data_IF_389393051131
#
_entry.id   IF_389393051131
#
_cell.length_a   1.000
_cell.length_b   1.000
_cell.length_c   1.000
_cell.angle_alpha   90.00
_cell.angle_beta   90.00
_cell.angle_gamma   90.00
#
_symmetry.space_group_name_H-M   'P 1'
#
loop_
_entity.id
_entity.type
_entity.pdbx_description
1 polymer ?
#
# COMPACT_ATOMS: atom_id res chain seq x y z
N UNK A 1 -17.82 -6.62 0.33
CA UNK A 1 -16.53 -8.06 0.55
C UNK A 1 -15.19 -6.79 0.36
N UNK A 2 -15.20 -5.28 0.06
CA UNK A 2 -13.71 -5.32 0.04
C UNK A 2 -13.68 -3.68 0.94
N UNK A 3 -12.61 -3.53 1.18
CA UNK A 3 -12.41 -2.01 1.71
C UNK A 3 -11.19 -1.51 0.92
N UNK A 4 -11.58 0.08 0.41
CA UNK A 4 -10.19 0.49 -0.15
C UNK A 4 -9.62 1.85 0.64
N UNK A 5 -8.71 1.49 1.75
CA UNK A 5 -8.12 2.37 2.66
C UNK A 5 -7.06 3.20 1.80
N UNK A 6 -7.44 4.43 1.76
CA UNK A 6 -6.47 5.57 1.07
C UNK A 6 -4.99 5.82 2.20
N UNK A 7 -3.68 5.52 1.39
CA UNK A 7 -2.27 5.79 1.76
C UNK A 7 -2.13 7.15 1.97
N UNK A 8 -1.40 7.95 2.76
CA UNK A 8 -1.29 9.12 2.80
C UNK A 8 0.47 9.09 3.05
N UNK A 9 0.64 8.49 2.16
CA UNK A 9 2.56 8.13 2.17
C UNK A 9 3.31 9.66 2.27
N UNK A 10 4.30 9.34 3.07
CA UNK A 10 4.92 10.44 2.91
C UNK A 10 6.07 10.72 1.52
N UNK A 11 6.59 12.05 1.51
CA UNK A 11 7.22 12.58 0.06
C UNK A 11 7.72 11.56 -0.20
N UNK A 12 9.39 11.06 1.13
CA UNK A 12 10.45 10.31 0.93
C UNK A 12 9.76 9.02 0.35
N UNK A 13 8.85 8.64 1.06
CA UNK A 13 8.27 7.05 0.12
C UNK A 13 7.65 7.07 -1.25
N UNK A 14 7.09 7.87 -1.72
CA UNK A 14 6.77 8.16 -3.03
C UNK A 14 8.26 8.81 -4.09
N UNK A 15 9.11 8.89 -3.32
CA UNK A 15 10.39 9.05 -4.03
C UNK A 15 10.81 7.84 -4.09
N UNK A 16 11.13 6.88 -2.98
CA UNK A 16 11.51 5.92 -3.08
C UNK A 16 11.02 4.96 -3.57
N UNK A 17 9.60 4.72 -3.99
CA UNK A 17 8.99 4.26 -4.99
C UNK A 17 9.56 4.17 -6.62
N UNK A 18 9.70 5.66 -6.84
CA UNK A 18 9.70 6.32 -8.16
C UNK A 18 11.28 5.55 -8.51
N UNK A 19 12.31 6.21 -7.31
CA UNK A 19 13.63 4.69 -7.87
C UNK A 19 13.95 3.64 -7.88
N UNK A 20 12.78 2.84 -7.28
CA UNK A 20 12.48 1.45 -8.05
C UNK A 20 11.38 1.23 -9.10
N UNK A 21 11.17 2.35 -9.75
CA UNK A 21 10.50 2.31 -10.98
C UNK A 21 9.14 1.74 -10.82
N UNK A 22 8.59 1.99 -9.64
CA UNK A 22 6.95 1.51 -9.39
C UNK A 22 6.24 2.55 -8.75
N UNK A 23 5.14 2.22 -8.78
CA UNK A 23 4.01 3.01 -8.02
C UNK A 23 4.06 3.34 -6.87
N UNK A 24 3.72 4.45 -5.66
CA UNK A 24 3.61 4.43 -4.72
C UNK A 24 2.98 3.23 -3.70
N UNK A 25 1.88 3.29 -4.20
CA UNK A 25 0.90 1.82 -3.77
C UNK A 25 1.39 0.63 -4.28
N UNK A 26 1.96 0.71 -4.95
CA UNK A 26 2.64 -0.99 -5.13
C UNK A 26 3.93 -0.91 -4.46
N UNK A 27 4.95 -0.23 -4.14
CA UNK A 27 5.85 -0.19 -3.22
C UNK A 27 5.65 -0.17 -1.67
N UNK A 28 4.17 0.09 -1.42
CA UNK A 28 3.47 -0.28 -0.04
C UNK A 28 3.50 -1.69 -0.02
N UNK A 29 2.69 -1.56 -0.96
CA UNK A 29 1.66 -3.30 -1.00
C UNK A 29 2.84 -4.54 -1.24
N UNK A 30 4.20 -4.33 -1.97
CA UNK A 30 5.84 -5.49 -1.65
C UNK A 30 5.92 -4.92 -0.84
N UNK A 31 6.32 -3.93 0.53
CA UNK A 31 6.96 -4.13 1.55
C UNK A 31 6.13 -4.85 2.52
N UNK A 32 4.86 -4.29 2.63
CA UNK A 32 3.95 -5.50 3.52
C UNK A 32 3.82 -6.44 3.19
N UNK A 33 3.51 -6.96 2.20
CA UNK A 33 3.78 -8.73 1.76
C UNK A 33 5.86 -9.07 2.59
N UNK A 34 6.32 -8.71 1.83
CA UNK A 34 7.71 -9.08 2.66
C UNK A 34 7.60 -8.93 4.22
N UNK A 35 7.04 -8.17 4.75
CA UNK A 35 7.18 -7.82 5.96
C UNK A 35 6.51 -8.86 6.60
N UNK A 36 4.95 -9.14 6.46
CA UNK A 36 3.82 -9.71 7.02
C UNK A 36 3.44 -10.79 6.63
N UNK A 37 3.53 -11.48 4.86
CA UNK A 37 2.95 -12.34 4.31
C UNK A 37 1.93 -11.94 3.97
N UNK A 38 1.21 -10.67 4.41
CA UNK A 38 -0.55 -9.66 3.98
C UNK A 38 -0.37 -9.63 2.48
N UNK A 39 -1.33 -10.08 1.91
CA UNK A 39 -1.27 -9.84 0.35
C UNK A 39 -2.35 -8.76 -0.07
N UNK A 40 -1.94 -8.12 -0.24
CA UNK A 40 -3.05 -6.44 -0.93
C UNK A 40 -2.94 -6.69 -2.18
N UNK A 41 -3.99 -5.68 -2.84
CA UNK A 41 -3.76 -5.28 -4.23
C UNK A 41 -3.86 -3.86 -4.28
N UNK A 42 -2.82 -3.07 -4.89
CA UNK A 42 -2.23 -1.51 -5.03
C UNK A 42 -3.81 -0.75 -5.94
N UNK A 43 -4.09 -0.12 -5.34
CA UNK A 43 -4.86 0.65 -6.17
C UNK A 43 -4.72 0.96 -7.98
N UNK A 44 -3.36 1.31 -8.05
CA UNK A 44 -2.55 1.24 -9.59
C UNK A 44 -3.36 0.50 -10.38
N UNK A 45 -3.42 -0.71 -10.04
CA UNK A 45 -3.58 -2.26 -10.45
C UNK A 45 -5.66 -2.04 -11.04
N UNK A 46 -6.28 -0.79 -10.73
CA UNK A 46 -7.74 -1.20 -10.75
C UNK A 46 -8.36 0.35 -11.77
N UNK A 47 -6.94 1.17 -12.56
CA UNK A 47 -6.96 2.24 -13.69
C UNK A 47 -5.99 2.16 -14.20
N UNK A 48 -6.28 1.02 -15.41
CA UNK A 48 -5.26 0.97 -16.62
C UNK A 48 -4.62 2.41 -16.78
N UNK A 49 -5.65 3.47 -17.59
CA UNK A 49 -5.22 4.41 -17.77
C UNK A 49 -4.43 5.76 -17.08
N UNK A 50 -3.73 5.05 -15.76
CA UNK A 50 -3.16 5.75 -15.20
C UNK A 50 -1.80 4.80 -15.29
N UNK A 51 -1.50 3.79 -16.08
CA UNK A 51 -0.44 2.71 -16.17
C UNK A 51 0.22 3.37 -17.18
N UNK A 52 0.08 3.51 -17.97
CA UNK A 52 0.86 4.18 -19.59
C UNK A 52 1.76 5.23 -19.24
N UNK A 53 1.81 6.12 -18.62
CA UNK A 53 2.89 7.18 -17.86
C UNK A 53 3.28 7.55 -16.79
N UNK A 54 3.99 7.68 -16.58
CA UNK A 54 4.63 8.07 -15.50
C UNK A 54 4.30 9.90 -14.90
N UNK A 55 3.06 10.00 -15.24
CA UNK A 55 2.69 11.18 -15.64
C UNK A 55 1.38 11.43 -14.87
N UNK A 56 1.03 10.88 -13.81
CA UNK A 56 0.09 12.09 -12.47
C UNK A 56 0.73 11.97 -11.26
N UNK A 57 1.20 12.43 -11.05
CA UNK A 57 1.64 12.76 -9.39
C UNK A 57 1.06 13.55 -9.04
N UNK A 58 -0.27 13.71 -8.71
CA UNK A 58 -1.39 13.99 -8.28
C UNK A 58 -2.55 13.19 -7.90
N UNK A 59 -1.94 12.02 -7.58
CA UNK A 59 -3.28 10.68 -7.73
C UNK A 59 -3.14 10.29 -6.23
N UNK A 60 -4.28 9.77 -5.48
CA UNK A 60 -4.26 9.44 -4.17
C UNK A 60 -4.08 7.48 -4.24
N UNK A 61 -2.71 7.39 -3.19
CA UNK A 61 -2.32 6.20 -3.42
C UNK A 61 -3.70 5.26 -2.42
N UNK A 62 -4.50 4.10 -3.08
CA UNK A 62 -4.65 3.38 -2.22
C UNK A 62 -4.53 1.87 -2.23
N UNK A 63 -4.91 0.73 -1.40
CA UNK A 63 -4.62 -0.59 -1.56
C UNK A 63 -6.17 -1.24 -1.31
N UNK A 64 -6.51 -2.48 -1.75
CA UNK A 64 -7.91 -2.94 -1.37
C UNK A 64 -7.04 -4.20 -0.47
N UNK A 65 -8.30 -4.02 0.31
CA UNK A 65 -8.42 -5.12 1.07
C UNK A 65 -9.66 -6.21 1.12
N UNK A 66 -9.46 -7.50 1.35
CA UNK A 66 -10.77 -8.26 1.64
C UNK A 66 -11.26 -8.40 3.10
N UNK A 67 -12.75 -8.27 3.32
CA UNK A 67 -13.10 -8.63 4.22
C UNK A 67 -13.46 -10.61 4.69
N UNK A 68 -12.97 -10.76 3.65
CA UNK A 68 -14.01 -12.62 3.50
C UNK A 68 -12.94 -13.57 4.37
N UNK A 69 -11.89 -13.00 5.05
CA UNK A 69 -10.87 -14.13 6.19
C UNK A 69 -12.06 -14.42 7.34
N UNK A 70 -11.95 -15.34 8.50
CA UNK A 70 -12.90 -14.77 9.26
C UNK A 70 -12.56 -14.21 10.21
N UNK A 71 -13.43 -13.61 11.04
CA UNK A 71 -12.69 -13.02 12.54
C UNK A 71 -11.54 -12.87 13.04
N UNK A 72 -11.43 -14.13 13.45
CA UNK A 72 -10.05 -14.58 14.02
C UNK A 72 -8.79 -14.23 13.52
N UNK A 73 -9.10 -14.33 12.15
CA UNK A 73 -8.36 -14.16 11.08
C UNK A 73 -7.76 -12.90 10.80
N UNK A 74 -8.89 -12.00 10.47
CA UNK A 74 -9.01 -10.58 10.51
C UNK A 74 -8.25 -10.09 11.62
N UNK A 75 -8.76 -10.11 13.23
CA UNK A 75 -8.69 -10.13 14.41
C UNK A 75 -6.74 -10.50 14.64
N UNK A 76 -6.25 -11.51 14.20
CA UNK A 76 -5.00 -11.78 14.00
C UNK A 76 -3.75 -10.58 13.02
N UNK A 77 -4.51 -10.49 11.82
CA UNK A 77 -3.54 -9.84 10.95
C UNK A 77 -3.54 -8.56 11.52
N UNK A 78 -4.59 -7.66 12.03
CA UNK A 78 -4.70 -6.02 12.18
C UNK A 78 -3.37 -5.78 12.75
N UNK A 79 -3.24 -6.25 14.17
CA UNK A 79 -1.87 -5.57 14.72
C UNK A 79 -0.28 -6.11 14.06
N UNK A 80 -0.47 -6.91 12.91
CA UNK A 80 0.59 -7.42 11.76
C UNK A 80 0.57 -5.95 10.93
N UNK A 81 -0.44 -5.56 10.10
CA UNK A 81 -0.66 -4.42 9.37
C UNK A 81 -0.21 -3.03 10.15
N UNK A 82 -0.78 -3.11 11.51
CA UNK A 82 -0.57 -1.69 12.22
C UNK A 82 0.63 -1.33 12.44
N UNK A 83 1.39 -2.94 13.03
CA UNK A 83 2.80 -2.58 12.89
C UNK A 83 4.00 -2.21 12.40
N UNK A 84 3.32 -3.17 10.68
CA UNK A 84 3.78 -2.69 10.03
C UNK A 84 4.01 -1.26 9.29
N UNK A 85 2.89 -0.64 9.22
CA UNK A 85 1.92 0.88 8.47
C UNK A 85 2.86 1.58 9.47
N UNK A 86 2.93 1.77 10.78
CA UNK A 86 4.13 2.52 11.70
C UNK A 86 5.33 2.67 11.49
N UNK A 87 5.67 0.96 11.55
CA UNK A 87 7.28 1.31 11.52
C UNK A 87 7.54 1.91 9.83
N UNK A 88 6.88 1.63 8.48
CA UNK A 88 6.65 2.30 7.33
C UNK A 88 6.86 3.79 7.53
N UNK A 89 6.07 4.14 8.26
CA UNK A 89 5.54 5.55 8.37
C UNK A 89 7.15 6.13 8.67
N UNK A 90 7.59 5.40 9.80
CA UNK A 90 8.67 6.75 10.48
C UNK A 90 9.60 6.20 10.17
N UNK A 91 10.14 5.29 9.26
CA UNK A 91 11.32 4.74 8.08
C UNK A 91 10.93 6.10 7.17
N UNK A 92 9.88 6.85 6.63
CA UNK A 92 10.11 7.45 5.98
C UNK A 92 9.48 9.45 6.38
N UNK A 93 9.43 9.00 7.66
CA UNK A 93 9.22 10.40 8.15
C UNK A 93 10.33 11.65 8.21
N UNK A 94 10.32 11.83 7.25
CA UNK A 94 11.40 13.21 7.03
C UNK A 94 10.36 14.33 7.16
#
# INVERSE_FOLDING_TARGET
MYLFPRLRLPQAAIKAAQLEGVSPDVFYAHRLLDATGIAVVPGSGFHPDLVSSCKKVSGTSHIRCTILPGEETITAMVPSLQAFHEAFMDEFRG
#
